data_IF_992837968085
#
_entry.id   IF_992837968085
#
_cell.length_a   1.000
_cell.length_b   1.000
_cell.length_c   1.000
_cell.angle_alpha   90.00
_cell.angle_beta   90.00
_cell.angle_gamma   90.00
#
_symmetry.space_group_name_H-M   'P 1'
#
loop_
_entity.id
_entity.type
_entity.pdbx_description
1 polymer ?
#
# COMPACT_ATOMS: atom_id res chain seq x y z
N UNK A 1 -16.82 -17.61 -50.56
CA UNK A 1 -15.72 -17.77 -50.03
C UNK A 1 -14.83 -16.66 -49.65
N UNK A 2 -14.28 -16.72 -47.96
CA UNK A 2 -13.72 -15.90 -47.16
C UNK A 2 -13.83 -14.68 -46.57
N UNK A 3 -14.31 -15.88 -45.37
CA UNK A 3 -14.54 -14.50 -44.08
C UNK A 3 -13.13 -14.25 -43.30
N UNK A 4 -12.25 -13.52 -43.57
CA UNK A 4 -11.19 -12.99 -42.93
C UNK A 4 -11.68 -12.94 -41.72
N UNK A 5 -11.60 -13.62 -40.84
CA UNK A 5 -11.67 -14.14 -39.21
C UNK A 5 -10.47 -13.02 -38.86
N UNK A 6 -10.65 -12.32 -38.15
CA UNK A 6 -9.31 -11.06 -37.57
C UNK A 6 -8.73 -11.83 -36.67
N UNK A 7 -7.68 -12.01 -36.14
CA UNK A 7 -7.52 -13.14 -35.09
C UNK A 7 -7.76 -11.77 -33.70
N UNK A 8 -8.16 -12.45 -33.11
CA UNK A 8 -8.71 -11.98 -31.67
C UNK A 8 -6.95 -12.03 -31.19
N UNK A 9 -6.44 -10.54 -30.48
CA UNK A 9 -5.30 -10.74 -30.19
C UNK A 9 -5.46 -11.30 -28.71
N UNK A 10 -4.21 -11.68 -28.46
CA UNK A 10 -3.87 -12.68 -27.46
C UNK A 10 -4.35 -12.10 -25.95
N UNK A 11 -5.16 -12.42 -25.32
CA UNK A 11 -4.87 -11.93 -24.18
C UNK A 11 -3.88 -12.52 -23.38
N UNK A 12 -2.89 -12.22 -23.22
CA UNK A 12 -1.82 -12.02 -22.42
C UNK A 12 -1.87 -12.70 -21.18
N UNK A 13 -1.71 -13.97 -20.91
CA UNK A 13 -1.99 -14.93 -19.63
C UNK A 13 -1.42 -14.46 -18.79
N UNK A 14 -1.60 -13.53 -17.51
CA UNK A 14 -0.76 -13.14 -16.40
C UNK A 14 -0.40 -14.25 -15.88
N UNK A 15 1.01 -14.13 -15.95
CA UNK A 15 1.96 -15.16 -15.32
C UNK A 15 2.19 -14.92 -13.55
N UNK A 16 1.38 -15.46 -12.84
CA UNK A 16 1.11 -15.39 -11.21
C UNK A 16 2.48 -15.77 -10.85
N UNK A 17 3.11 -16.19 -11.11
CA UNK A 17 4.28 -16.88 -10.80
C UNK A 17 5.15 -15.77 -10.44
N UNK A 18 5.30 -14.42 -11.01
CA UNK A 18 6.16 -13.38 -10.80
C UNK A 18 5.78 -12.79 -10.29
N UNK A 19 4.77 -12.63 -9.67
CA UNK A 19 3.77 -11.62 -8.50
C UNK A 19 3.93 -12.64 -6.88
N UNK A 20 3.97 -11.89 -5.89
CA UNK A 20 4.01 -12.55 -4.76
C UNK A 20 3.20 -11.38 -3.69
N UNK A 21 2.73 -12.14 -2.76
CA UNK A 21 1.69 -11.67 -1.59
C UNK A 21 2.82 -11.58 -0.56
N UNK A 22 2.80 -10.10 -0.10
CA UNK A 22 3.42 -9.87 1.11
C UNK A 22 2.70 -9.32 2.61
N UNK A 23 2.60 -9.67 3.69
CA UNK A 23 1.97 -9.19 5.12
C UNK A 23 3.05 -8.83 5.38
N UNK A 24 3.05 -7.70 5.87
CA UNK A 24 3.55 -6.54 7.23
C UNK A 24 2.64 -6.78 8.39
N UNK A 25 2.84 -7.05 9.77
CA UNK A 25 1.85 -7.00 11.04
C UNK A 25 2.46 -5.69 11.95
N UNK A 26 2.17 -5.06 12.17
CA UNK A 26 2.76 -3.53 13.28
C UNK A 26 1.90 -3.64 14.60
N UNK A 27 2.48 -4.33 15.89
CA UNK A 27 1.83 -4.13 16.60
C UNK A 27 2.05 -2.90 17.25
N UNK A 28 1.52 -2.42 18.17
CA UNK A 28 2.21 -1.54 19.26
C UNK A 28 2.85 -2.13 20.13
N UNK A 29 4.04 -1.86 20.78
CA UNK A 29 5.00 -2.37 22.21
C UNK A 29 3.52 -1.54 22.98
N UNK A 30 3.66 -2.95 23.95
CA UNK A 30 2.66 -2.49 25.85
C UNK A 30 4.09 -1.63 25.71
N UNK A 31 3.69 -0.25 26.24
CA UNK A 31 4.15 0.95 26.76
C UNK A 31 4.40 0.24 28.10
N UNK A 32 5.51 -0.22 28.28
CA UNK A 32 5.90 -0.38 29.86
C UNK A 32 5.24 0.50 30.65
N UNK A 33 4.48 -0.23 31.73
CA UNK A 33 3.68 0.91 32.34
C UNK A 33 4.68 1.71 33.36
N UNK A 34 5.15 2.92 33.17
CA UNK A 34 5.46 4.02 34.08
C UNK A 34 4.85 4.30 35.02
N UNK A 35 5.33 3.58 36.24
CA UNK A 35 4.47 4.02 37.36
C UNK A 35 5.08 5.18 38.05
N UNK A 36 4.49 6.19 37.62
CA UNK A 36 4.24 7.37 38.46
C UNK A 36 3.09 8.12 38.67
N UNK A 37 2.26 8.22 40.40
CA UNK A 37 1.25 8.27 40.83
C UNK A 37 0.84 9.71 40.42
N UNK A 38 -0.74 9.30 40.29
CA UNK A 38 -1.75 10.18 40.77
C UNK A 38 -2.23 11.05 39.27
N UNK A 39 -3.29 10.73 38.65
CA UNK A 39 -3.87 11.41 37.73
C UNK A 39 -5.09 10.50 36.92
N UNK A 40 -6.34 10.52 37.48
CA UNK A 40 -7.69 9.71 36.89
C UNK A 40 -7.76 9.95 35.57
N UNK A 41 -6.98 10.10 34.64
CA UNK A 41 -7.21 9.93 32.99
C UNK A 41 -7.84 8.94 32.45
N UNK A 42 -9.32 8.47 31.67
CA UNK A 42 -9.70 7.27 31.53
C UNK A 42 -8.73 6.73 30.86
N UNK A 43 -8.42 5.48 31.38
CA UNK A 43 -7.92 4.57 30.51
C UNK A 43 -8.95 4.19 29.09
N UNK A 44 -8.36 5.20 27.54
CA UNK A 44 -9.14 4.93 26.78
C UNK A 44 -8.93 3.54 26.25
N UNK A 45 -9.75 2.62 26.14
CA UNK A 45 -9.09 1.20 25.65
C UNK A 45 -8.19 1.29 24.49
N UNK A 46 -6.81 0.99 24.77
CA UNK A 46 -6.26 0.95 23.51
C UNK A 46 -6.13 0.03 23.65
N UNK A 47 -7.52 -0.82 22.34
CA UNK A 47 -7.11 -2.25 22.00
C UNK A 47 -5.93 -1.88 21.08
N UNK A 48 -5.21 -2.91 21.14
CA UNK A 48 -3.83 -3.32 20.58
C UNK A 48 -4.17 -3.51 19.68
N UNK A 49 -3.91 -2.15 18.38
CA UNK A 49 -4.60 -2.25 17.12
C UNK A 49 -3.09 -2.27 16.48
N UNK A 50 -2.96 -3.87 16.32
CA UNK A 50 -2.67 -4.53 15.34
C UNK A 50 -2.67 -4.07 14.04
N UNK A 51 -1.86 -3.61 13.42
CA UNK A 51 -2.31 -2.85 11.77
C UNK A 51 -1.35 -4.18 11.07
N UNK A 52 -2.19 -4.56 9.92
CA UNK A 52 -2.25 -5.38 8.72
C UNK A 52 -1.55 -4.75 7.66
N UNK A 53 -0.30 -5.15 6.83
CA UNK A 53 -0.36 -4.21 5.75
C UNK A 53 0.23 -5.41 5.00
N UNK A 54 -0.65 -5.25 3.51
CA UNK A 54 -0.98 -6.35 2.41
C UNK A 54 -0.52 -5.98 1.17
N UNK A 55 -0.08 -6.24 0.67
CA UNK A 55 0.46 -5.94 -0.52
C UNK A 55 1.03 -7.01 -1.50
N UNK A 56 1.17 -7.06 -2.82
CA UNK A 56 1.47 -7.40 -3.92
C UNK A 56 2.44 -6.67 -4.44
N UNK A 57 3.99 -7.81 -5.23
CA UNK A 57 4.53 -7.20 -5.90
C UNK A 57 5.12 -7.83 -6.75
N UNK A 58 5.78 -7.43 -8.35
CA UNK A 58 6.51 -8.44 -9.03
C UNK A 58 7.83 -8.10 -8.53
N UNK A 59 8.30 -9.61 -8.73
CA UNK A 59 9.57 -10.27 -8.52
C UNK A 59 10.61 -9.99 -9.11
N UNK A 60 10.76 -9.53 -10.75
CA UNK A 60 11.27 -8.48 -11.32
C UNK A 60 11.53 -7.45 -11.58
N UNK A 61 11.94 -6.37 -10.97
CA UNK A 61 11.86 -4.85 -11.48
C UNK A 61 11.17 -4.61 -12.89
N UNK A 62 10.17 -3.49 -13.58
CA UNK A 62 9.47 -3.05 -14.97
C UNK A 62 10.93 -2.44 -14.91
N UNK A 63 11.30 -2.03 -16.03
CA UNK A 63 11.92 -0.92 -16.87
C UNK A 63 10.91 0.48 -16.87
N UNK A 64 9.90 0.62 -16.58
CA UNK A 64 9.32 1.37 -16.30
C UNK A 64 8.07 1.17 -15.60
N UNK A 65 7.78 2.57 -14.64
CA UNK A 65 6.10 2.48 -13.59
C UNK A 65 5.56 2.08 -14.45
N UNK A 66 4.25 0.64 -14.47
CA UNK A 66 3.22 0.44 -14.49
C UNK A 66 2.26 1.96 -15.06
N UNK A 67 1.47 1.76 -15.81
CA UNK A 67 0.20 2.71 -16.23
C UNK A 67 -0.84 1.84 -15.24
N UNK A 68 -0.96 0.83 -14.96
CA UNK A 68 -1.81 0.00 -14.27
C UNK A 68 -1.56 -1.25 -14.36
N UNK A 69 -1.58 -1.81 -12.24
CA UNK A 69 -1.08 -3.19 -12.56
C UNK A 69 -2.01 -4.47 -12.67
N UNK A 70 -0.88 -5.21 -13.19
CA UNK A 70 -2.29 -6.11 -13.89
C UNK A 70 -3.52 -6.87 -12.60
N UNK A 71 -4.52 -7.43 -13.59
CA UNK A 71 -5.47 -8.27 -12.63
C UNK A 71 -4.84 -9.15 -12.31
N UNK A 72 -5.02 -8.73 -11.00
CA UNK A 72 -4.17 -10.37 -9.71
C UNK A 72 -5.68 -10.92 -8.79
N UNK A 73 -7.07 -10.48 -9.14
CA UNK A 73 -8.21 -11.43 -8.75
C UNK A 73 -8.31 -12.76 -8.32
N UNK A 74 -7.68 -13.19 -9.99
CA UNK A 74 -7.15 -14.82 -9.88
C UNK A 74 -6.30 -15.14 -9.36
N UNK A 75 -5.29 -14.44 -8.68
CA UNK A 75 -3.71 -14.83 -8.00
C UNK A 75 -3.89 -16.14 -6.86
N UNK A 76 -2.98 -16.69 -7.02
CA UNK A 76 -3.74 -18.65 -6.26
C UNK A 76 -3.41 -17.78 -4.55
N UNK A 77 -3.25 -17.01 -4.30
CA UNK A 77 -2.96 -15.93 -2.70
C UNK A 77 -3.60 -15.21 -2.57
N UNK A 78 -4.78 -15.38 -3.35
CA UNK A 78 -5.99 -14.64 -3.81
C UNK A 78 -5.59 -12.74 -3.30
N UNK A 79 -6.63 -11.76 -3.83
CA UNK A 79 -6.96 -10.25 -3.74
C UNK A 79 -7.88 -9.64 -3.23
N UNK A 80 -7.56 -9.13 -2.18
CA UNK A 80 -9.12 -8.50 -1.26
C UNK A 80 -8.87 -7.20 -1.40
N UNK A 81 -10.18 -6.50 -1.02
CA UNK A 81 -10.52 -4.83 -0.31
C UNK A 81 -9.38 -4.71 0.09
N UNK A 82 -8.57 -3.70 0.08
CA UNK A 82 -7.54 -3.27 0.68
C UNK A 82 -6.40 -3.78 0.84
N UNK A 83 -6.11 -4.81 -0.24
CA UNK A 83 -4.53 -5.11 -0.54
C UNK A 83 -3.80 -3.92 -1.50
N UNK A 84 -2.65 -3.98 -1.10
CA UNK A 84 -1.96 -2.85 -2.23
C UNK A 84 -1.33 -3.46 -3.10
N UNK A 85 -0.86 -2.77 -4.19
CA UNK A 85 0.45 -3.34 -4.79
C UNK A 85 1.44 -2.40 -4.89
N UNK A 86 2.72 -2.11 -4.96
CA UNK A 86 3.55 -1.39 -5.13
C UNK A 86 4.50 -1.69 -6.32
N UNK A 87 4.35 -1.09 -7.34
CA UNK A 87 5.69 -0.95 -8.47
C UNK A 87 6.58 0.12 -7.91
N UNK A 88 7.67 -0.48 -8.24
CA UNK A 88 9.41 0.16 -8.30
C UNK A 88 9.74 0.12 -9.14
N UNK A 89 10.72 1.71 -9.60
CA UNK A 89 11.86 1.20 -10.60
C UNK A 89 12.99 2.66 -10.12
N UNK A 90 14.08 1.75 -10.02
CA UNK A 90 15.12 2.73 -9.05
C UNK A 90 14.78 2.98 -7.67
N UNK A 91 14.86 4.31 -7.50
CA UNK A 91 14.12 5.20 -6.33
C UNK A 91 12.22 5.36 -6.12
N UNK A 92 12.00 4.92 -7.53
CA UNK A 92 10.60 5.72 -7.54
C UNK A 92 9.37 5.01 -7.09
N UNK A 93 8.80 5.07 -5.55
CA UNK A 93 7.56 4.19 -5.66
C UNK A 93 6.31 4.38 -5.87
N UNK A 94 5.56 3.65 -6.56
CA UNK A 94 4.00 3.55 -7.33
C UNK A 94 2.87 2.75 -6.37
N UNK A 95 2.60 3.15 -5.48
CA UNK A 95 1.48 2.26 -5.01
C UNK A 95 -0.06 2.03 -5.24
N UNK A 96 -0.36 1.38 -5.57
CA UNK A 96 -2.00 1.49 -5.37
C UNK A 96 -2.88 0.61 -4.91
N UNK A 97 -3.85 0.23 -4.49
CA UNK A 97 -4.72 0.14 -3.50
C UNK A 97 -5.98 -0.90 -4.51
N UNK A 98 -6.40 -1.56 -4.32
CA UNK A 98 -7.42 -2.89 -4.32
C UNK A 98 -8.60 -1.96 -3.91
N UNK A 99 -10.11 -1.57 -4.54
CA UNK A 99 -11.06 -1.02 -4.54
C UNK A 99 -12.34 -1.04 -4.82
N UNK A 100 -13.31 -1.28 -4.59
CA UNK A 100 -14.12 -0.66 -5.38
C UNK A 100 -14.27 0.71 -5.72
N UNK A 101 -15.07 0.59 -7.15
CA UNK A 101 -15.68 2.17 -8.02
C UNK A 101 -16.95 2.29 -7.14
N UNK A 102 -17.41 3.15 -7.84
CA UNK A 102 -18.71 4.02 -7.41
C UNK A 102 -20.09 2.72 -8.11
N UNK A 103 -19.54 2.22 -9.12
CA UNK A 103 -20.62 1.33 -9.30
C UNK A 103 -20.18 -0.31 -8.30
N UNK A 104 -19.14 -0.26 -7.68
CA UNK A 104 -18.74 -2.02 -6.78
C UNK A 104 -18.19 -2.70 -7.70
N UNK A 105 -17.36 -2.12 -8.71
CA UNK A 105 -16.63 -2.92 -9.52
C UNK A 105 -14.94 -2.43 -8.65
N UNK A 106 -14.53 -4.10 -8.35
CA UNK A 106 -13.16 -4.19 -8.06
C UNK A 106 -12.01 -3.08 -8.87
N UNK A 107 -10.88 -2.58 -8.44
CA UNK A 107 -9.87 -2.04 -9.27
C UNK A 107 -8.74 -1.46 -8.77
N UNK A 108 -7.55 -1.55 -9.68
CA UNK A 108 -6.39 -0.63 -8.79
C UNK A 108 -6.84 0.77 -8.68
N UNK A 109 -7.08 1.52 -7.65
CA UNK A 109 -6.54 3.01 -7.65
C UNK A 109 -5.11 3.39 -7.17
N UNK A 110 -4.43 4.19 -7.54
CA UNK A 110 -3.30 4.87 -7.83
C UNK A 110 -3.32 5.61 -6.61
N UNK A 111 -2.38 5.49 -5.47
CA UNK A 111 -2.62 6.31 -4.59
C UNK A 111 -1.42 6.97 -4.22
N UNK A 112 -1.05 7.96 -3.28
CA UNK A 112 0.34 8.57 -2.95
C UNK A 112 1.08 8.33 -1.31
N UNK A 113 2.13 7.78 -1.30
CA UNK A 113 2.71 7.49 0.09
C UNK A 113 2.20 9.07 1.10
N UNK A 114 1.69 8.82 2.08
CA UNK A 114 1.01 9.58 2.87
C UNK A 114 -0.59 9.79 3.01
N UNK A 115 -1.16 8.98 1.57
CA UNK A 115 -2.64 8.19 1.47
C UNK A 115 -3.25 8.19 3.27
N UNK A 116 -4.02 8.37 3.74
CA UNK A 116 -5.20 8.64 4.61
C UNK A 116 -6.29 7.18 4.18
N UNK A 117 -5.85 6.10 4.89
CA UNK A 117 -7.19 5.14 4.95
C UNK A 117 -8.27 5.41 5.71
N UNK A 118 -9.81 5.03 5.56
CA UNK A 118 -10.49 5.21 6.45
C UNK A 118 -10.39 4.79 7.62
N UNK A 119 -9.51 4.55 8.68
CA UNK A 119 -9.75 4.26 9.50
C UNK A 119 -8.79 5.08 10.05
N UNK A 120 -7.99 6.14 9.53
CA UNK A 120 -7.47 7.10 9.91
C UNK A 120 -5.87 7.25 9.81
N UNK A 121 -5.09 5.78 9.15
CA UNK A 121 -3.89 5.25 9.05
C UNK A 121 -3.42 5.80 7.97
N UNK A 122 -2.10 6.15 7.69
CA UNK A 122 -1.48 6.99 6.84
C UNK A 122 -0.48 6.01 6.22
N UNK A 123 -0.38 5.62 4.64
CA UNK A 123 0.15 4.76 4.24
C UNK A 123 1.84 5.29 4.38
N UNK A 124 2.77 4.25 4.33
CA UNK A 124 4.82 5.39 4.30
C UNK A 124 5.23 3.74 3.56
N UNK A 125 6.43 4.35 3.03
CA UNK A 125 7.52 3.46 2.64
C UNK A 125 8.86 3.38 3.75
N UNK A 126 9.04 2.46 4.56
CA UNK A 126 9.96 2.17 5.26
C UNK A 126 11.48 2.58 4.59
N UNK A 127 12.05 3.45 5.26
CA UNK A 127 13.73 3.91 4.75
C UNK A 127 14.17 2.74 4.54
N UNK A 128 14.80 1.98 5.45
CA UNK A 128 15.55 0.63 5.77
C UNK A 128 15.11 -0.03 4.80
N UNK A 129 14.31 -1.15 4.70
CA UNK A 129 13.81 -2.04 3.79
C UNK A 129 12.64 -1.73 2.47
N UNK A 130 12.46 -0.10 2.44
CA UNK A 130 11.74 0.11 1.06
C UNK A 130 10.21 -0.59 1.33
N UNK A 131 9.60 -1.05 2.35
CA UNK A 131 8.42 -2.37 2.51
C UNK A 131 7.34 -1.30 3.09
N UNK A 132 6.29 -0.97 2.18
CA UNK A 132 4.87 -0.58 2.55
C UNK A 132 4.05 -1.25 4.24
N UNK A 133 3.78 0.20 4.69
CA UNK A 133 2.80 0.28 6.01
C UNK A 133 1.93 1.02 6.42
N UNK A 134 0.50 0.25 6.68
CA UNK A 134 -0.21 1.90 7.55
C UNK A 134 0.56 2.02 8.77
N UNK A 135 0.68 3.15 9.29
CA UNK A 135 0.64 3.77 10.76
C UNK A 135 -0.02 4.80 10.84
N UNK A 136 0.06 4.59 12.39
CA UNK A 136 -1.18 5.68 12.95
C UNK A 136 -0.72 7.38 12.50
N UNK A 137 -1.55 7.95 13.12
CA UNK A 137 -1.03 9.18 12.50
C UNK A 137 -0.28 9.88 13.58
N UNK A 138 0.03 9.55 14.64
CA UNK A 138 0.86 9.85 15.66
C UNK A 138 2.48 9.93 14.75
N UNK A 139 2.66 8.52 14.58
CA UNK A 139 3.87 7.82 14.09
C UNK A 139 4.06 8.39 12.59
N UNK A 140 2.83 8.50 11.85
CA UNK A 140 3.29 9.68 10.33
C UNK A 140 3.82 11.02 11.03
N UNK A 141 3.24 11.90 11.37
CA UNK A 141 3.98 13.03 11.89
C UNK A 141 5.03 13.14 12.25
N UNK A 142 5.90 12.21 13.17
CA UNK A 142 6.51 11.66 13.68
C UNK A 142 7.97 11.95 12.51
N UNK A 143 7.60 10.57 11.67
CA UNK A 143 8.34 10.66 10.46
C UNK A 143 8.21 12.06 8.98
N UNK A 144 7.22 12.12 9.15
CA UNK A 144 6.74 13.51 8.49
C UNK A 144 7.52 14.82 8.34
N UNK A 145 7.85 14.94 9.71
CA UNK A 145 8.46 16.14 9.82
C UNK A 145 9.68 15.79 9.73
N UNK A 146 10.46 14.69 9.49
CA UNK A 146 11.54 14.52 8.17
C UNK A 146 11.65 14.28 7.04
N UNK A 147 10.41 14.57 6.31
CA UNK A 147 10.22 14.51 4.75
C UNK A 147 10.25 16.52 4.16
N UNK A 148 10.10 17.36 5.23
CA UNK A 148 9.77 18.49 5.42
C UNK A 148 11.41 19.26 4.82
N UNK A 149 12.26 18.72 4.22
CA UNK A 149 13.09 19.84 3.88
C UNK A 149 13.77 19.16 2.11
N UNK A 150 13.08 19.21 1.53
CA UNK A 150 12.81 18.59 0.17
C UNK A 150 11.91 18.98 -0.75
N UNK A 151 11.16 19.66 -0.59
CA UNK A 151 10.45 20.42 -1.70
C UNK A 151 10.83 22.11 -2.01
N UNK A 152 11.86 22.74 -2.21
CA UNK A 152 11.88 23.95 -2.44
C UNK A 152 10.50 24.39 -3.43
N UNK A 153 10.08 25.30 -3.00
CA UNK A 153 8.71 26.31 -4.20
C UNK A 153 9.92 26.91 -4.58
N UNK A 154 9.74 26.50 -6.36
CA UNK A 154 10.43 27.64 -7.55
C UNK A 154 9.21 27.54 -8.01
N UNK A 155 8.15 28.82 -7.95
CA UNK A 155 7.58 29.83 -8.52
C UNK A 155 8.59 30.92 -9.43
N UNK A 156 8.92 31.21 -10.26
CA UNK A 156 8.54 32.23 -11.45
C UNK A 156 8.35 31.68 -12.76
#
# INVERSE_FOLDING_TARGET
MGTRGRPLGSQSTIDFTLYKKKTRVLTKSPRKPQTKAAGKMRAEVAADSTTITTWFYKLSPNAELLAVPPDLANHPEGLSLGDLYLDRVGGVYQPWLWRLDEISVPHWKKISVGHQRDDGKHLIVTRKNHLLSWVMPSYYRQVGSGYGSAVGEGED
#
